data_IF_643735131974
#
_entry.id   IF_643735131974
#
_cell.length_a   1.000
_cell.length_b   1.000
_cell.length_c   1.000
_cell.angle_alpha   90.00
_cell.angle_beta   90.00
_cell.angle_gamma   90.00
#
_symmetry.space_group_name_H-M   'P 1'
#
loop_
_entity.id
_entity.type
_entity.pdbx_description
1 polymer ?
#
# COMPACT_ATOMS: atom_id res chain seq x y z
N UNK A 1 -9.81 -24.10 -5.93
CA UNK A 1 -9.67 -22.98 -6.03
C UNK A 1 -9.16 -23.04 -7.88
N UNK A 2 -9.36 -22.71 -8.35
CA UNK A 2 -8.80 -22.33 -9.84
C UNK A 2 -7.12 -21.81 -9.09
N UNK A 3 -6.09 -22.38 -9.95
CA UNK A 3 -4.83 -21.67 -9.50
C UNK A 3 -4.27 -20.16 -9.73
N UNK A 4 -5.17 -19.70 -10.85
CA UNK A 4 -5.33 -18.60 -11.84
C UNK A 4 -5.64 -17.66 -10.99
N UNK A 5 -6.92 -18.13 -10.29
CA UNK A 5 -7.64 -17.26 -9.47
C UNK A 5 -6.92 -16.67 -7.89
N UNK A 6 -6.04 -17.94 -7.57
CA UNK A 6 -5.47 -17.38 -6.64
C UNK A 6 -4.44 -16.33 -6.77
N UNK A 7 -3.46 -16.68 -8.03
CA UNK A 7 -2.44 -15.58 -8.60
C UNK A 7 -2.64 -14.26 -8.69
N UNK A 8 -4.17 -14.26 -9.48
CA UNK A 8 -4.83 -12.58 -9.21
C UNK A 8 -5.28 -11.95 -7.90
N UNK A 9 -6.12 -12.81 -7.06
CA UNK A 9 -6.11 -12.51 -6.13
C UNK A 9 -4.67 -12.38 -4.98
N UNK A 10 -3.72 -12.51 -5.41
CA UNK A 10 -2.58 -12.39 -4.41
C UNK A 10 -1.74 -11.40 -5.38
N UNK A 11 -1.31 -11.39 -6.42
CA UNK A 11 -1.12 -10.13 -7.28
C UNK A 11 -1.77 -8.79 -7.27
N UNK A 12 -3.11 -8.42 -7.26
CA UNK A 12 -4.11 -7.04 -7.44
C UNK A 12 -3.52 -5.97 -5.94
N UNK A 13 -3.28 -6.76 -4.78
CA UNK A 13 -2.56 -6.31 -3.82
C UNK A 13 -1.25 -5.72 -4.08
N UNK A 14 -0.64 -6.06 -4.72
CA UNK A 14 1.10 -6.07 -5.34
C UNK A 14 0.75 -4.80 -6.16
N UNK A 15 0.07 -5.21 -7.03
CA UNK A 15 -0.02 -3.53 -7.87
C UNK A 15 -0.61 -2.84 -7.59
N UNK A 16 -1.66 -2.64 -6.89
CA UNK A 16 -2.26 -1.00 -5.77
C UNK A 16 -1.22 -0.87 -5.10
N UNK A 17 0.04 -1.09 -4.49
CA UNK A 17 1.06 -0.98 -3.73
C UNK A 17 2.46 -0.60 -4.33
N UNK A 18 2.43 -1.40 -5.37
CA UNK A 18 3.90 -1.13 -6.02
C UNK A 18 4.57 0.18 -6.44
N UNK A 19 3.41 1.27 -6.24
CA UNK A 19 4.24 2.89 -6.21
C UNK A 19 4.04 3.69 -4.98
N UNK A 20 3.98 2.92 -3.86
CA UNK A 20 3.93 3.24 -2.32
C UNK A 20 5.33 3.33 -2.01
N UNK A 21 5.72 4.86 -2.39
CA UNK A 21 7.08 5.07 -2.11
C UNK A 21 6.84 6.38 -1.09
N UNK A 22 6.27 6.07 0.09
CA UNK A 22 5.50 6.94 1.67
C UNK A 22 6.40 7.38 2.56
N UNK A 23 7.46 6.56 2.77
CA UNK A 23 8.33 6.35 3.90
C UNK A 23 9.45 6.65 4.62
N UNK A 24 10.29 7.11 3.26
CA UNK A 24 11.22 7.76 3.36
C UNK A 24 11.66 8.83 2.59
N UNK A 25 11.86 9.53 2.50
CA UNK A 25 12.45 11.20 1.60
C UNK A 25 13.18 10.65 0.46
N UNK A 26 14.00 9.95 -0.02
CA UNK A 26 14.70 9.35 -1.45
C UNK A 26 14.03 8.61 -2.37
N UNK A 27 12.79 8.16 -1.46
CA UNK A 27 11.94 6.72 -1.98
C UNK A 27 11.05 7.18 -3.07
N UNK A 28 10.86 8.86 -2.99
CA UNK A 28 9.61 9.32 -4.10
C UNK A 28 10.21 10.63 -4.15
N UNK A 29 10.20 11.08 -5.21
CA UNK A 29 10.12 12.79 -5.54
C UNK A 29 9.09 13.82 -4.58
N UNK A 30 7.54 13.40 -4.26
CA UNK A 30 6.53 13.76 -3.55
C UNK A 30 7.30 14.15 -1.90
N UNK A 31 7.80 12.92 -1.70
CA UNK A 31 8.05 12.96 -0.44
C UNK A 31 9.21 13.74 -0.02
N UNK A 32 10.10 13.70 -1.09
CA UNK A 32 11.62 14.71 -1.14
C UNK A 32 11.05 16.40 -0.86
N UNK A 33 9.91 16.49 -2.02
CA UNK A 33 8.72 17.96 -1.68
C UNK A 33 8.88 17.82 -0.59
N UNK A 34 7.83 16.95 0.38
CA UNK A 34 7.99 17.41 1.44
C UNK A 34 8.48 18.21 2.48
N UNK A 35 10.16 17.17 2.45
CA UNK A 35 10.82 17.16 3.72
C UNK A 35 11.51 18.45 3.11
N UNK A 36 11.76 18.76 1.58
CA UNK A 36 12.86 20.24 1.20
C UNK A 36 11.73 21.67 1.88
N UNK A 37 10.29 21.42 2.58
CA UNK A 37 9.77 22.48 3.04
C UNK A 37 10.42 23.01 4.39
N UNK A 38 10.71 22.14 4.83
CA UNK A 38 11.00 22.28 6.47
C UNK A 38 10.08 22.05 7.42
N UNK A 39 8.55 21.65 7.32
CA UNK A 39 8.34 21.48 8.19
C UNK A 39 7.80 20.40 8.46
N UNK A 40 8.14 19.10 8.04
CA UNK A 40 8.20 17.65 7.89
C UNK A 40 9.96 17.10 8.68
N UNK A 41 10.23 16.49 9.33
CA UNK A 41 11.52 16.26 9.57
C UNK A 41 11.48 14.52 8.83
N UNK A 42 12.50 14.03 8.32
CA UNK A 42 12.75 12.34 8.38
C UNK A 42 11.70 11.37 9.09
N UNK A 43 12.27 11.85 10.27
CA UNK A 43 11.28 10.80 11.32
C UNK A 43 9.75 10.73 10.98
N UNK A 44 8.98 11.66 11.15
CA UNK A 44 7.76 12.28 11.07
C UNK A 44 7.15 11.76 9.97
N UNK A 45 8.05 11.66 8.44
CA UNK A 45 7.45 11.43 7.14
C UNK A 45 7.71 9.95 7.54
N UNK A 46 8.89 8.85 7.92
CA UNK A 46 8.74 7.69 8.57
C UNK A 46 8.24 7.14 9.52
N UNK A 47 7.47 7.45 10.82
CA UNK A 47 6.66 7.54 11.46
C UNK A 47 5.12 7.15 10.85
N UNK A 48 4.76 8.59 10.26
CA UNK A 48 3.39 8.44 8.96
C UNK A 48 3.35 7.44 7.56
N UNK A 49 4.47 7.06 7.84
CA UNK A 49 4.34 6.13 5.74
C UNK A 49 4.32 5.21 6.71
N UNK A 50 5.04 4.44 7.62
CA UNK A 50 4.88 3.19 8.33
C UNK A 50 3.30 3.08 8.82
N UNK A 51 2.82 4.10 9.72
CA UNK A 51 1.41 3.73 9.64
C UNK A 51 -0.01 3.63 8.80
N UNK A 52 0.58 4.65 7.67
CA UNK A 52 -0.46 4.79 6.79
C UNK A 52 -0.32 3.19 5.83
N UNK A 53 1.30 2.49 5.84
CA UNK A 53 1.19 1.35 4.97
C UNK A 53 0.69 0.16 5.88
N UNK A 54 0.35 0.22 7.34
CA UNK A 54 -0.11 -0.87 7.84
C UNK A 54 -1.56 -0.42 8.13
N UNK A 55 -2.31 0.16 7.79
CA UNK A 55 -3.91 0.80 8.09
C UNK A 55 -3.95 0.25 6.48
N UNK A 56 -2.86 0.08 5.44
CA UNK A 56 -2.91 -0.08 3.75
C UNK A 56 -3.61 -1.36 4.13
N UNK A 57 -2.28 -1.99 4.63
CA UNK A 57 -2.15 -3.72 4.95
C UNK A 57 -3.20 -4.06 5.07
N UNK A 58 -4.25 -3.28 6.51
CA UNK A 58 -5.24 -4.22 6.74
C UNK A 58 -6.29 -4.27 6.17
N UNK A 59 -6.09 -3.04 5.30
CA UNK A 59 -7.37 -2.69 4.56
C UNK A 59 -7.56 -3.96 3.39
N UNK A 60 -6.64 -4.11 2.98
CA UNK A 60 -6.36 -5.11 1.75
C UNK A 60 -6.25 -6.97 2.31
N UNK A 61 -6.19 -6.96 3.41
CA UNK A 61 -6.54 -8.15 4.00
C UNK A 61 -8.31 -8.40 4.38
N UNK A 62 -8.68 -7.05 5.01
CA UNK A 62 -10.26 -6.74 5.13
C UNK A 62 -10.55 -6.68 3.24
N UNK A 63 -10.25 -6.37 2.43
CA UNK A 63 -10.60 -6.46 1.14
C UNK A 63 -10.41 -7.86 0.27
N UNK A 64 -10.13 -8.93 0.78
CA UNK A 64 -10.22 -10.34 0.40
C UNK A 64 -11.73 -11.14 0.43
N UNK A 65 -12.07 -11.00 1.94
CA UNK A 65 -13.40 -11.92 2.02
C UNK A 65 -14.83 -10.58 1.56
N UNK A 66 -13.99 -9.50 1.19
CA UNK A 66 -15.66 -8.79 0.99
C UNK A 66 -15.44 -8.23 -0.40
N UNK A 67 -14.44 -7.22 -1.10
CA UNK A 67 -14.66 -6.96 -2.41
C UNK A 67 -13.95 -7.91 -3.63
N UNK A 68 -12.87 -8.57 -2.94
CA UNK A 68 -12.52 -9.74 -3.97
C UNK A 68 -13.52 -10.79 -4.10
N UNK A 69 -14.08 -10.96 -3.10
CA UNK A 69 -15.56 -12.21 -3.16
C UNK A 69 -17.01 -11.39 -4.23
N UNK A 70 -16.86 -10.64 -4.00
CA UNK A 70 -17.71 -9.47 -5.08
C UNK A 70 -17.20 -9.38 -6.65
N UNK A 71 -15.71 -9.17 -6.76
CA UNK A 71 -15.57 -9.30 -8.12
C UNK A 71 -15.42 -10.96 -8.71
N UNK A 72 -15.65 -11.55 -7.87
CA UNK A 72 -15.25 -12.97 -7.91
C UNK A 72 -14.10 -13.93 -8.31
N UNK A 73 -13.10 -12.95 -8.01
CA UNK A 73 -12.19 -13.52 -7.70
C UNK A 73 -11.53 -14.18 -6.24
N UNK A 74 -12.20 -13.97 -5.36
CA UNK A 74 -12.06 -14.75 -4.30
C UNK A 74 -13.26 -16.05 -4.26
N UNK A 75 -12.85 -16.71 -3.71
CA UNK A 75 -13.75 -18.17 -3.41
C UNK A 75 -14.04 -18.31 -2.17
#
# INVERSE_FOLDING_TARGET
MDPNKLVVALALPVGFTICWCITLPPQSKPNLIYYSTGFYSAKDQLIHGLLTVTVAYLLFLLAGPTWFKLVGIWV
#
